data_IF_559268214285
#
_entry.id   IF_559268214285
#
_cell.length_a   1.000
_cell.length_b   1.000
_cell.length_c   1.000
_cell.angle_alpha   90.00
_cell.angle_beta   90.00
_cell.angle_gamma   90.00
#
_symmetry.space_group_name_H-M   'P 1'
#
loop_
_entity.id
_entity.type
_entity.pdbx_description
1 polymer ?
#
# COMPACT_ATOMS: atom_id res chain seq x y z
N UNK A 1 -6.81 25.39 -24.89
CA UNK A 1 -5.84 24.46 -24.43
C UNK A 1 -4.40 24.20 -24.53
N UNK A 2 -3.86 24.02 -23.43
CA UNK A 2 -2.04 24.50 -23.48
C UNK A 2 -1.63 23.58 -24.36
N UNK A 3 0.00 23.25 -24.38
CA UNK A 3 0.99 22.26 -24.79
C UNK A 3 0.38 20.97 -24.26
N UNK A 4 0.71 19.82 -24.79
CA UNK A 4 0.55 18.50 -24.07
C UNK A 4 1.77 17.99 -23.33
N UNK A 5 1.92 17.40 -22.37
CA UNK A 5 3.02 17.15 -21.94
C UNK A 5 2.75 15.19 -21.54
N UNK A 6 4.08 14.81 -21.82
CA UNK A 6 4.44 13.46 -21.66
C UNK A 6 4.88 12.94 -20.46
N UNK A 7 3.83 11.79 -19.75
CA UNK A 7 4.57 11.75 -18.37
C UNK A 7 5.35 10.71 -18.47
N UNK A 8 5.06 9.43 -19.15
CA UNK A 8 6.13 8.15 -19.24
C UNK A 8 5.53 7.60 -20.47
N UNK A 9 6.73 6.60 -20.53
CA UNK A 9 6.21 5.82 -21.52
C UNK A 9 7.98 5.75 -22.84
N UNK A 10 8.62 5.25 -23.67
CA UNK A 10 6.86 3.91 -24.29
C UNK A 10 7.00 3.01 -23.33
N UNK A 11 5.44 2.42 -23.48
CA UNK A 11 5.34 0.91 -22.87
C UNK A 11 4.67 -0.08 -23.62
N UNK A 12 4.43 -0.99 -24.23
CA UNK A 12 3.69 -1.72 -24.69
C UNK A 12 2.23 -1.49 -24.26
N UNK A 13 1.40 -1.51 -22.96
CA UNK A 13 0.56 -0.93 -22.52
C UNK A 13 0.86 0.02 -20.92
N UNK A 14 -0.15 0.78 -21.33
CA UNK A 14 -0.18 1.63 -19.74
C UNK A 14 -1.88 2.01 -19.69
N UNK A 15 -2.11 2.20 -18.21
CA UNK A 15 -3.66 1.67 -18.12
C UNK A 15 -3.91 1.90 -16.77
N UNK A 16 -5.39 2.55 -16.42
CA UNK A 16 -5.29 3.16 -15.34
C UNK A 16 -5.04 4.07 -14.49
N UNK A 17 -4.76 5.32 -15.61
CA UNK A 17 -4.18 5.93 -14.76
C UNK A 17 -4.84 7.24 -13.06
N UNK A 18 -4.27 7.60 -11.81
CA UNK A 18 -5.29 8.57 -11.53
C UNK A 18 -4.47 9.31 -11.40
N UNK A 19 -3.92 10.69 -10.83
CA UNK A 19 -4.00 12.12 -10.92
C UNK A 19 -4.14 12.80 -9.54
N UNK A 20 -3.25 13.11 -9.27
CA UNK A 20 -3.33 14.29 -7.92
C UNK A 20 -3.32 15.75 -8.43
N UNK A 21 -3.52 16.16 -7.22
CA UNK A 21 -3.53 18.10 -7.40
C UNK A 21 -2.27 18.73 -7.19
N UNK A 22 -1.14 17.90 -7.51
CA UNK A 22 0.21 18.40 -7.91
C UNK A 22 0.90 18.00 -9.15
N UNK A 23 0.32 17.09 -9.87
CA UNK A 23 -0.07 16.98 -11.63
C UNK A 23 0.87 15.53 -11.15
N UNK A 24 1.02 15.06 -10.54
CA UNK A 24 1.84 13.54 -10.48
C UNK A 24 0.72 12.41 -10.73
N UNK A 25 0.96 11.16 -11.20
CA UNK A 25 0.22 10.51 -12.03
C UNK A 25 0.62 9.07 -11.79
N UNK A 26 -0.12 8.34 -10.55
CA UNK A 26 -0.23 7.06 -10.77
C UNK A 26 -0.82 6.11 -11.74
N UNK A 27 -0.62 4.99 -12.52
CA UNK A 27 -0.47 4.19 -13.41
C UNK A 27 -0.27 2.83 -13.57
N UNK A 28 -0.73 1.93 -13.85
CA UNK A 28 -0.34 0.48 -13.82
C UNK A 28 0.32 0.11 -15.56
N UNK A 29 1.38 -0.28 -15.55
CA UNK A 29 2.25 -0.61 -17.29
C UNK A 29 2.04 -2.34 -17.07
N UNK A 30 1.96 -2.60 -18.48
CA UNK A 30 2.73 -3.69 -18.83
C UNK A 30 3.76 -3.94 -20.00
N UNK A 31 4.64 -4.31 -20.10
CA UNK A 31 5.64 -4.07 -21.07
C UNK A 31 5.78 -5.48 -21.48
N UNK A 32 6.13 -5.28 -23.21
CA UNK A 32 6.34 -6.42 -24.21
C UNK A 32 7.73 -6.41 -25.15
N UNK A 33 8.03 -7.08 -24.76
CA UNK A 33 9.64 -7.79 -25.23
C UNK A 33 10.52 -8.74 -24.69
N UNK A 34 11.41 -9.11 -25.49
CA UNK A 34 12.74 -10.18 -25.53
C UNK A 34 13.78 -10.11 -24.52
N UNK A 35 13.46 -8.54 -23.71
CA UNK A 35 14.56 -8.45 -22.37
C UNK A 35 14.39 -9.17 -21.06
N UNK A 36 13.63 -10.58 -21.13
CA UNK A 36 12.99 -11.10 -20.57
C UNK A 36 12.42 -10.82 -18.68
N UNK A 37 12.34 -9.80 -18.73
CA UNK A 37 11.25 -9.27 -17.73
C UNK A 37 9.77 -8.75 -17.39
N UNK A 38 9.18 -8.51 -19.05
CA UNK A 38 7.76 -9.08 -18.74
C UNK A 38 7.21 -8.00 -18.08
N UNK A 39 7.32 -7.49 -17.33
CA UNK A 39 6.87 -7.07 -16.00
C UNK A 39 5.90 -5.68 -15.77
N UNK A 40 4.95 -6.08 -14.92
CA UNK A 40 3.89 -5.53 -14.48
C UNK A 40 4.04 -4.48 -13.57
N UNK A 41 3.68 -3.52 -13.08
CA UNK A 41 3.63 -2.79 -12.20
C UNK A 41 2.81 -1.78 -12.21
N UNK A 42 2.96 -0.59 -10.47
CA UNK A 42 2.13 0.72 -10.71
C UNK A 42 3.25 1.54 -10.20
N UNK A 43 3.53 2.46 -11.40
CA UNK A 43 4.37 3.18 -11.16
C UNK A 43 3.29 4.81 -11.01
N UNK A 44 4.62 5.56 -10.70
CA UNK A 44 4.11 7.08 -10.34
C UNK A 44 5.30 8.10 -11.57
N UNK A 45 4.68 8.91 -11.45
CA UNK A 45 5.51 10.35 -12.16
C UNK A 45 5.07 11.15 -12.86
N UNK A 46 5.43 12.31 -13.39
CA UNK A 46 5.34 13.46 -13.56
C UNK A 46 5.78 14.16 -14.63
N UNK A 47 6.45 13.39 -15.75
CA UNK A 47 7.40 13.80 -17.19
C UNK A 47 8.79 14.41 -16.76
N UNK A 48 8.97 14.63 -15.51
CA UNK A 48 10.26 15.13 -14.81
C UNK A 48 11.30 14.18 -13.93
N UNK A 49 10.14 13.18 -13.79
CA UNK A 49 10.80 11.78 -12.57
C UNK A 49 9.78 10.35 -13.06
N UNK A 50 10.13 9.43 -12.44
CA UNK A 50 9.19 8.26 -12.92
C UNK A 50 9.64 7.22 -11.85
N UNK A 51 9.18 6.53 -10.51
CA UNK A 51 9.26 5.61 -10.20
C UNK A 51 8.31 4.39 -9.95
N UNK A 52 8.70 3.16 -9.80
CA UNK A 52 8.39 2.01 -9.24
C UNK A 52 7.62 2.01 -7.65
N UNK A 53 6.27 2.20 -8.12
CA UNK A 53 5.81 1.43 -6.31
C UNK A 53 5.77 0.25 -6.14
N UNK A 54 5.36 -0.37 -7.00
CA UNK A 54 4.86 -1.87 -7.15
C UNK A 54 5.59 -3.08 -8.35
N UNK A 55 6.00 -3.79 -8.33
CA UNK A 55 5.67 -4.93 -9.68
C UNK A 55 5.93 -6.02 -9.42
N UNK A 56 5.21 -6.62 -10.41
CA UNK A 56 5.58 -8.32 -10.53
C UNK A 56 6.81 -9.46 -9.60
N UNK A 57 7.46 -8.80 -9.61
CA UNK A 57 8.86 -9.53 -9.38
C UNK A 57 8.56 -10.27 -8.02
N UNK A 58 8.50 -9.35 -6.73
CA UNK A 58 8.07 -9.97 -5.35
C UNK A 58 6.85 -10.71 -5.48
N UNK A 59 5.91 -10.22 -4.38
CA UNK A 59 4.77 -11.23 -4.16
C UNK A 59 3.39 -10.97 -4.71
N UNK A 60 3.37 -10.36 -5.71
CA UNK A 60 2.62 -9.92 -6.37
C UNK A 60 2.37 -10.18 -7.63
N UNK A 61 0.57 -10.94 -8.05
CA UNK A 61 0.57 -11.94 -9.45
C UNK A 61 0.13 -11.02 -10.41
N UNK A 62 -0.83 -9.67 -10.14
CA UNK A 62 -1.44 -8.61 -10.99
C UNK A 62 -1.80 -7.21 -9.86
N UNK A 63 -2.45 -6.64 -10.67
CA UNK A 63 -2.52 -4.66 -10.30
C UNK A 63 -3.66 -4.62 -10.50
N UNK A 64 -4.74 -3.89 -9.63
CA UNK A 64 -5.72 -3.37 -10.40
C UNK A 64 -5.49 -1.57 -10.12
N UNK A 65 -6.43 -0.90 -10.25
CA UNK A 65 -5.98 0.65 -10.85
C UNK A 65 -5.69 1.74 -9.15
N UNK A 66 -4.14 1.78 -9.33
CA UNK A 66 -3.72 2.64 -8.16
C UNK A 66 -4.69 3.70 -8.02
N UNK A 67 -5.12 3.85 -6.91
CA UNK A 67 -5.65 5.37 -6.23
C UNK A 67 -4.14 6.39 -5.75
N UNK A 68 -4.24 7.66 -6.41
CA UNK A 68 -3.08 8.28 -5.70
C UNK A 68 -3.70 9.30 -4.59
N UNK A 69 -2.87 9.81 -3.67
CA UNK A 69 -3.83 11.19 -2.80
C UNK A 69 -2.55 12.49 -3.37
N UNK A 70 -2.77 13.34 -2.60
CA UNK A 70 -2.40 14.86 -3.07
C UNK A 70 -0.83 14.59 -2.07
N UNK A 71 -0.39 13.62 -0.98
CA UNK A 71 0.46 13.37 -0.57
C UNK A 71 1.40 12.51 -1.16
N UNK A 72 1.20 12.04 -2.44
CA UNK A 72 2.19 11.47 -3.53
C UNK A 72 2.04 9.93 -2.93
N UNK A 73 0.95 9.68 -2.14
CA UNK A 73 1.19 8.21 -1.61
C UNK A 73 0.15 7.41 -2.51
N UNK A 74 0.27 6.30 -2.96
CA UNK A 74 -0.75 5.49 -3.79
C UNK A 74 -1.00 3.78 -2.64
N UNK A 75 -2.04 3.71 -2.98
CA UNK A 75 -3.30 2.62 -2.74
C UNK A 75 -2.97 1.54 -3.68
N UNK A 76 -2.95 0.75 -3.75
CA UNK A 76 -2.37 -0.16 -4.39
C UNK A 76 -3.25 -1.70 -4.48
N UNK A 77 -4.51 -2.26 -4.81
CA UNK A 77 -5.11 -3.63 -4.85
C UNK A 77 -4.36 -4.56 -5.59
N UNK A 78 -3.87 -5.54 -5.26
CA UNK A 78 -3.10 -6.60 -6.06
C UNK A 78 -3.81 -7.68 -5.42
N UNK A 79 -3.36 -8.91 -6.86
CA UNK A 79 -3.41 -10.20 -6.21
C UNK A 79 -2.15 -10.95 -5.94
N UNK A 80 -2.25 -11.47 -4.87
CA UNK A 80 -1.02 -12.26 -4.55
C UNK A 80 -0.28 -13.26 -5.58
N UNK A 81 1.32 -13.81 -5.40
CA UNK A 81 1.52 -14.84 -5.66
C UNK A 81 1.22 -16.03 -5.43
N UNK A 82 1.10 -16.13 -3.77
CA UNK A 82 0.11 -16.90 -2.95
C UNK A 82 -1.27 -16.76 -3.70
N UNK A 83 -2.19 -17.59 -3.00
CA UNK A 83 -4.03 -17.61 -2.63
C UNK A 83 -4.50 -15.82 -2.31
N UNK A 84 -5.13 -15.33 -2.76
CA UNK A 84 -5.58 -13.87 -2.31
C UNK A 84 -5.51 -12.71 -2.65
N UNK A 85 -6.59 -11.28 -2.36
CA UNK A 85 -5.87 -10.24 -2.70
C UNK A 85 -6.26 -9.53 -1.35
N UNK A 86 -5.17 -8.42 -1.71
CA UNK A 86 -5.28 -6.82 -0.80
C UNK A 86 -5.19 -5.53 -0.67
N UNK A 87 -5.14 -4.41 -0.34
CA UNK A 87 -4.76 -3.31 -0.78
C UNK A 87 -3.77 -2.98 0.36
N UNK A 88 -3.05 -2.46 -0.89
CA UNK A 88 -1.23 -2.31 -0.38
C UNK A 88 -1.18 -0.66 -0.12
N UNK A 89 -0.10 -0.39 1.10
CA UNK A 89 0.70 1.13 -0.19
C UNK A 89 2.39 0.71 -0.39
N UNK A 90 2.18 -0.02 -0.41
CA UNK A 90 3.77 -0.74 -1.10
C UNK A 90 3.55 -1.74 -1.60
N UNK A 91 5.45 -2.21 -1.89
CA UNK A 91 5.74 -3.58 -2.75
C UNK A 91 5.95 -4.58 -1.46
N UNK A 92 6.07 -4.47 -0.25
CA UNK A 92 5.93 -5.34 0.96
C UNK A 92 4.87 -5.93 1.27
N UNK A 93 3.96 -7.11 0.36
CA UNK A 93 3.11 -7.32 1.09
C UNK A 93 2.61 -7.83 2.75
N UNK A 94 4.16 -7.88 3.38
CA UNK A 94 3.49 -8.25 4.74
C UNK A 94 3.54 -7.08 5.44
N UNK A 95 4.24 -5.48 5.29
CA UNK A 95 4.42 -4.12 6.26
C UNK A 95 3.38 -3.50 5.73
N UNK A 96 3.48 -3.71 3.88
CA UNK A 96 2.20 -2.57 3.37
C UNK A 96 0.93 -3.33 3.35
N UNK A 97 0.93 -4.00 3.91
CA UNK A 97 -0.72 -4.62 3.93
C UNK A 97 -1.76 -3.64 4.42
N UNK A 98 -3.18 -2.93 4.11
CA UNK A 98 -4.05 -2.21 4.68
C UNK A 98 -4.95 -3.26 5.01
N UNK A 99 -5.48 -4.14 3.60
CA UNK A 99 -6.52 -4.85 4.36
C UNK A 99 -5.85 -5.98 3.08
N UNK A 100 -6.53 -7.51 3.52
CA UNK A 100 -6.39 -8.46 2.86
C UNK A 100 -7.84 -9.59 2.88
N UNK A 101 -7.69 -10.20 2.07
CA UNK A 101 -8.74 -11.37 2.21
C UNK A 101 -8.07 -12.28 2.85
N UNK A 102 -8.89 -13.27 3.79
CA UNK A 102 -8.39 -13.57 4.95
C UNK A 102 -8.88 -12.99 6.61
N UNK A 103 -8.59 -11.35 5.93
CA UNK A 103 -8.54 -10.65 7.68
C UNK A 103 -9.89 -10.74 8.04
N UNK A 104 -10.03 -10.52 9.28
CA UNK A 104 -10.77 -10.50 10.20
C UNK A 104 -11.77 -9.20 10.23
N UNK A 105 -13.25 -9.14 10.07
CA UNK A 105 -13.88 -7.81 9.92
C UNK A 105 -15.19 -8.13 10.74
N UNK A 106 -16.05 -7.82 11.87
CA UNK A 106 -16.92 -7.63 12.18
C UNK A 106 -17.65 -9.32 12.92
N UNK A 107 -16.35 -9.82 13.05
CA UNK A 107 -16.05 -11.27 13.35
C UNK A 107 -16.46 -12.23 12.40
N UNK A 108 -16.74 -11.79 10.83
CA UNK A 108 -16.41 -12.60 9.88
C UNK A 108 -14.86 -12.13 9.10
N UNK A 109 -15.27 -12.96 7.68
CA UNK A 109 -13.68 -13.25 7.43
C UNK A 109 -13.89 -12.65 5.92
N UNK A 110 -12.76 -11.69 5.91
CA UNK A 110 -12.80 -10.97 3.97
C UNK A 110 -12.76 -11.97 3.38
N UNK A 111 -13.76 -12.11 2.21
CA UNK A 111 -13.35 -13.28 1.12
C UNK A 111 -13.23 -12.75 -0.16
N UNK A 112 -13.45 -11.74 -0.10
CA UNK A 112 -13.37 -10.72 -1.24
C UNK A 112 -13.06 -9.24 -1.15
N UNK A 113 -12.88 -8.57 -1.61
CA UNK A 113 -12.38 -7.23 -1.64
C UNK A 113 -12.33 -6.61 -2.43
N UNK A 114 -12.79 -5.39 -2.80
CA UNK A 114 -12.84 -4.42 -4.34
C UNK A 114 -12.33 -2.80 -3.81
N UNK A 115 -11.57 -2.61 -4.45
CA UNK A 115 -11.53 -0.63 -4.36
C UNK A 115 -11.26 -0.16 -5.88
N UNK A 116 -11.81 0.59 -5.89
CA UNK A 116 -12.40 1.93 -6.57
C UNK A 116 -10.49 2.49 -6.92
N UNK A 117 -10.68 3.69 -8.51
CA UNK A 117 -10.01 4.48 -8.28
C UNK A 117 -9.85 5.83 -7.76
N UNK A 118 -10.51 6.01 -6.83
CA UNK A 118 -11.05 7.17 -5.73
C UNK A 118 -11.24 6.97 -4.71
N UNK A 119 -10.55 5.38 -3.87
CA UNK A 119 -10.68 4.56 -3.47
C UNK A 119 -9.62 5.17 -1.83
N UNK A 120 -8.37 6.16 -2.21
CA UNK A 120 -7.73 6.65 -1.10
C UNK A 120 -7.46 8.14 -0.99
N UNK A 121 -7.63 8.85 -0.01
CA UNK A 121 -7.48 10.13 0.37
C UNK A 121 -6.20 10.80 0.96
N UNK A 122 -6.21 11.85 1.35
CA UNK A 122 -5.35 12.20 2.20
C UNK A 122 -4.76 12.39 3.29
N UNK A 123 -5.54 11.52 3.86
CA UNK A 123 -5.78 11.24 5.69
C UNK A 123 -4.99 9.83 5.55
N UNK A 124 -4.98 9.05 4.46
CA UNK A 124 -4.13 7.93 4.58
C UNK A 124 -5.15 6.85 4.26
N UNK A 125 -6.60 7.18 4.36
CA UNK A 125 -7.64 6.04 4.63
C UNK A 125 -8.70 5.43 3.26
N UNK A 126 -8.53 4.31 3.20
CA UNK A 126 -8.86 3.61 1.93
C UNK A 126 -10.24 3.31 1.99
N UNK A 127 -11.27 3.81 1.48
CA UNK A 127 -12.68 3.02 1.28
C UNK A 127 -12.69 2.00 0.08
N UNK A 128 -13.39 0.66 0.74
CA UNK A 128 -13.52 -0.04 -0.86
C UNK A 128 -15.10 -1.04 -0.12
N UNK A 129 -15.05 -1.93 -1.17
CA UNK A 129 -16.24 -3.04 -1.04
C UNK A 129 -15.57 -4.37 -0.49
N UNK A 130 -15.90 -5.04 0.66
CA UNK A 130 -15.80 -6.31 0.92
C UNK A 130 -16.64 -7.41 0.90
N UNK A 131 -16.53 -8.56 0.48
CA UNK A 131 -17.31 -9.42 0.83
C UNK A 131 -17.07 -10.55 1.98
N UNK A 132 -17.74 -10.84 2.66
CA UNK A 132 -17.76 -11.40 3.85
C UNK A 132 -18.35 -13.10 4.04
N UNK A 133 -17.74 -13.51 4.72
CA UNK A 133 -17.88 -15.35 4.71
C UNK A 133 -18.76 -15.83 4.91
N UNK A 134 -20.00 -14.70 5.18
CA UNK A 134 -21.48 -15.03 5.73
C UNK A 134 -22.47 -14.60 4.50
N UNK A 135 -21.37 -14.04 3.74
CA UNK A 135 -22.22 -14.16 1.99
C UNK A 135 -22.54 -12.29 2.03
N UNK A 136 -22.68 -11.67 3.41
CA UNK A 136 -22.34 -10.38 3.65
C UNK A 136 -21.90 -9.49 2.40
N UNK A 137 -22.17 -8.30 1.76
CA UNK A 137 -21.33 -7.44 1.26
C UNK A 137 -21.38 -5.83 1.57
N UNK A 138 -20.62 -5.19 1.90
CA UNK A 138 -20.79 -3.56 2.04
C UNK A 138 -19.52 -2.67 1.99
N UNK A 139 -19.37 -1.64 1.57
CA UNK A 139 -18.79 -0.28 1.94
C UNK A 139 -17.62 -0.21 3.37
N UNK A 140 -16.26 -0.58 3.49
CA UNK A 140 -15.83 -0.37 4.64
C UNK A 140 -14.47 0.60 4.26
N UNK A 141 -14.41 1.37 5.16
CA UNK A 141 -13.24 2.18 5.29
C UNK A 141 -12.09 2.00 6.32
N UNK A 142 -11.02 1.74 5.92
CA UNK A 142 -9.77 1.28 6.50
C UNK A 142 -9.14 2.89 6.93
N UNK A 143 -9.06 3.02 8.66
CA UNK A 143 -8.16 3.97 8.61
C UNK A 143 -7.04 3.90 9.35
N UNK A 144 -5.96 4.83 9.11
CA UNK A 144 -4.17 4.29 10.00
C UNK A 144 -4.37 4.49 11.55
N UNK A 145 -4.21 3.48 12.13
CA UNK A 145 -4.22 3.65 13.35
C UNK A 145 -2.77 4.51 14.06
N UNK A 146 -3.67 5.19 14.86
CA UNK A 146 -2.34 6.36 15.57
C UNK A 146 -1.64 5.46 16.60
N UNK A 147 -0.42 5.38 16.64
CA UNK A 147 0.16 4.57 17.37
C UNK A 147 -0.04 5.50 18.77
N UNK A 148 -0.24 4.81 19.97
CA UNK A 148 -0.48 5.17 20.78
C UNK A 148 0.89 6.25 21.46
N UNK A 149 0.40 6.73 22.50
CA UNK A 149 1.70 7.43 23.34
C UNK A 149 2.33 6.83 24.28
N UNK A 150 1.86 5.21 24.23
CA UNK A 150 2.92 4.33 24.75
C UNK A 150 3.73 3.54 24.56
N UNK A 151 4.17 3.66 22.92
CA UNK A 151 5.88 3.86 22.56
C UNK A 151 7.13 4.95 22.94
N UNK A 152 6.95 5.43 23.79
CA UNK A 152 7.62 6.15 24.49
C UNK A 152 7.50 6.25 26.23
N UNK A 153 6.62 5.73 26.51
CA UNK A 153 6.86 4.74 28.29
C UNK A 153 7.88 3.73 28.55
N UNK A 154 8.14 3.03 27.79
CA UNK A 154 8.83 1.76 28.02
C UNK A 154 10.56 2.42 27.48
N UNK A 155 10.37 3.04 27.07
CA UNK A 155 12.09 3.90 27.16
C UNK A 155 12.45 4.55 28.33
N UNK A 156 11.47 5.23 29.03
CA UNK A 156 11.78 6.02 30.36
C UNK A 156 11.64 4.97 32.05
N UNK A 157 10.99 3.92 31.55
CA UNK A 157 11.30 2.79 32.66
C UNK A 157 12.39 1.71 32.79
N UNK A 158 13.19 1.93 31.60
CA UNK A 158 13.80 0.82 31.86
C UNK A 158 15.49 1.50 32.89
N UNK A 159 15.69 2.78 32.72
CA UNK A 159 16.70 3.32 32.91
C UNK A 159 16.74 3.85 34.49
N UNK A 160 15.60 3.32 35.05
CA UNK A 160 15.47 3.29 36.78
C UNK A 160 16.08 2.30 37.30
N UNK A 161 16.00 1.41 36.06
CA UNK A 161 16.46 -0.30 37.25
C UNK A 161 18.43 -0.70 37.17
N UNK A 162 18.81 0.45 36.43
CA UNK A 162 20.71 -0.04 36.75
C UNK A 162 20.91 0.31 38.06
N UNK A 163 20.36 1.34 38.97
CA UNK A 163 21.29 2.22 40.08
C UNK A 163 21.24 1.34 41.37
N UNK A 164 21.03 -0.38 41.16
CA UNK A 164 20.98 -0.52 42.83
C UNK A 164 21.62 -1.86 42.62
N UNK A 165 23.23 -1.75 42.40
CA UNK A 165 23.53 -2.93 42.85
C UNK A 165 24.94 -2.56 42.85
N UNK A 166 25.43 -1.50 43.94
CA UNK A 166 26.89 -1.70 43.82
C UNK A 166 26.85 -2.74 45.40
N UNK A 167 27.86 -3.50 45.28
CA UNK A 167 28.42 -4.50 45.83
C UNK A 167 29.12 -4.44 47.12
N UNK A 168 28.75 -4.94 47.64
CA UNK A 168 29.73 -5.50 49.41
C UNK A 168 30.78 -6.65 48.85
N UNK A 169 32.38 -6.39 49.19
CA UNK A 169 33.35 -6.93 49.05
C UNK A 169 33.86 -7.13 50.73
N UNK A 170 34.20 -8.60 50.39
CA UNK A 170 34.73 -9.06 51.89
C UNK A 170 35.69 -8.60 52.84
N UNK A 171 36.00 -9.54 53.55
CA UNK A 171 37.21 -9.22 54.82
C UNK A 171 38.77 -9.28 54.30
#
# INVERSE_FOLDING_TARGET
GGPLTTIAGPFASATNASINDNGEVAFGKAQIGNSGDGSKGILIGNGSFLDTIADDTGAFMAFSAPSLNNNSEVAIMAILDTEGAGIFSGPDALNDSIVSTGDALDGMTIVGLHMGINGFNDARQVVFTARLSDGTEGIYLASPVPLPAAFWLFGSGLLCMVGIVRRKKAA
#
